data_IF_888180530693
#
_entry.id   IF_888180530693
#
_cell.length_a   1.000
_cell.length_b   1.000
_cell.length_c   1.000
_cell.angle_alpha   90.00
_cell.angle_beta   90.00
_cell.angle_gamma   90.00
#
_symmetry.space_group_name_H-M   'P 1'
#
loop_
_entity.id
_entity.type
_entity.pdbx_description
1 polymer ?
#
# COMPACT_ATOMS: atom_id res chain seq x y z
N UNK A 1 2.40 -31.02 2.97
CA UNK A 1 4.07 -30.69 2.86
C UNK A 1 4.76 -31.00 4.03
N UNK A 2 4.36 -30.09 5.43
CA UNK A 2 4.95 -30.28 6.63
C UNK A 2 4.62 -32.02 6.86
N UNK A 3 3.25 -32.15 7.05
CA UNK A 3 2.81 -33.54 7.03
C UNK A 3 3.83 -34.69 6.20
N UNK A 4 3.82 -34.58 5.20
CA UNK A 4 4.84 -35.88 4.05
C UNK A 4 6.05 -35.36 4.35
N UNK A 5 6.93 -34.44 4.84
CA UNK A 5 8.14 -34.55 5.31
C UNK A 5 8.43 -34.78 6.52
N UNK A 6 7.76 -35.19 7.35
CA UNK A 6 7.93 -35.23 8.84
C UNK A 6 7.91 -36.80 8.60
N UNK A 7 7.40 -37.44 7.65
CA UNK A 7 7.66 -39.16 7.51
C UNK A 7 7.13 -39.74 8.84
N UNK A 8 5.99 -39.11 9.58
CA UNK A 8 5.22 -39.89 10.24
C UNK A 8 3.55 -39.99 9.76
N UNK A 9 2.44 -40.94 10.10
CA UNK A 9 1.30 -41.21 9.63
C UNK A 9 0.08 -39.96 10.23
N UNK A 10 -0.23 -39.76 8.89
CA UNK A 10 -1.25 -38.95 8.69
C UNK A 10 -2.00 -38.80 10.11
N UNK A 11 -2.37 -39.67 11.08
CA UNK A 11 -3.15 -39.38 12.10
C UNK A 11 -2.18 -38.80 13.19
N UNK A 12 -0.95 -39.44 13.62
CA UNK A 12 -0.23 -39.01 14.43
C UNK A 12 0.01 -37.57 14.20
N UNK A 13 0.53 -37.11 12.31
CA UNK A 13 0.84 -36.26 12.53
C UNK A 13 0.28 -34.59 12.58
N UNK A 14 -1.32 -35.37 12.22
CA UNK A 14 -2.69 -34.34 13.15
C UNK A 14 -2.66 -33.89 14.17
N UNK A 15 -2.70 -35.00 15.19
CA UNK A 15 -2.38 -35.40 16.60
C UNK A 15 -1.52 -33.92 16.51
N UNK A 16 -0.13 -34.35 16.46
CA UNK A 16 0.98 -33.74 16.92
C UNK A 16 0.72 -32.18 16.85
N UNK A 17 0.45 -31.56 15.44
CA UNK A 17 -0.15 -30.89 15.07
C UNK A 17 -0.79 -29.82 15.48
N UNK A 18 -1.98 -30.21 16.52
CA UNK A 18 -2.70 -30.12 17.51
C UNK A 18 -2.28 -29.90 18.82
N UNK A 19 -1.58 -30.90 19.41
CA UNK A 19 -0.89 -30.35 20.43
C UNK A 19 0.08 -29.12 20.14
N UNK A 20 1.23 -29.02 19.16
CA UNK A 20 1.40 -27.92 19.07
C UNK A 20 0.77 -26.07 18.93
N UNK A 21 -0.42 -26.86 18.55
CA UNK A 21 -1.37 -25.41 18.31
C UNK A 21 -1.63 -25.28 19.51
N UNK A 22 -2.13 -26.18 20.27
CA UNK A 22 -2.21 -25.68 22.05
C UNK A 22 -1.41 -25.57 22.85
N UNK A 23 -0.42 -25.70 22.22
CA UNK A 23 1.32 -25.08 23.11
C UNK A 23 1.60 -24.16 22.47
N UNK A 24 0.72 -23.45 21.66
CA UNK A 24 1.28 -21.94 21.16
C UNK A 24 2.06 -22.11 19.91
N UNK A 25 2.80 -22.91 20.07
CA UNK A 25 3.90 -23.10 19.19
C UNK A 25 3.88 -23.32 17.46
N UNK A 26 2.58 -23.65 17.33
CA UNK A 26 2.02 -23.65 15.51
C UNK A 26 1.14 -22.70 15.68
N UNK A 27 0.94 -22.08 14.88
CA UNK A 27 0.38 -20.72 14.07
C UNK A 27 -0.72 -20.87 12.82
N UNK A 28 -1.82 -20.83 12.34
CA UNK A 28 -2.46 -20.77 10.96
C UNK A 28 -2.31 -19.27 10.96
N UNK A 29 -1.80 -19.01 9.32
CA UNK A 29 -1.54 -17.86 9.13
C UNK A 29 -2.98 -16.95 8.03
N UNK A 30 -3.78 -18.17 8.06
CA UNK A 30 -4.85 -18.06 7.01
C UNK A 30 -6.10 -17.60 8.09
N UNK A 31 -6.26 -18.19 9.30
CA UNK A 31 -7.38 -17.94 10.27
C UNK A 31 -6.72 -16.66 10.99
N UNK A 32 -7.44 -15.64 10.93
CA UNK A 32 -7.60 -15.06 11.69
C UNK A 32 -8.68 -14.89 12.93
N UNK A 33 -9.17 -15.42 13.08
CA UNK A 33 -10.27 -15.72 14.05
C UNK A 33 -10.95 -16.76 14.40
N UNK A 34 -10.54 -17.77 15.78
CA UNK A 34 -11.24 -18.84 16.29
C UNK A 34 -10.26 -20.21 16.12
N UNK A 35 -10.36 -21.08 16.80
CA UNK A 35 -10.08 -22.33 17.55
C UNK A 35 -10.03 -23.55 16.13
N UNK A 36 -10.35 -23.08 14.96
CA UNK A 36 -10.54 -23.71 13.40
C UNK A 36 -9.10 -24.57 13.57
N UNK A 37 -9.61 -26.05 13.25
CA UNK A 37 -9.16 -26.91 13.27
C UNK A 37 -7.82 -26.98 11.76
N UNK A 38 -6.49 -26.99 12.22
CA UNK A 38 -5.64 -26.86 10.96
C UNK A 38 -6.13 -28.39 10.12
N UNK A 39 -6.79 -27.62 8.90
CA UNK A 39 -6.45 -28.63 7.81
C UNK A 39 -5.30 -28.84 7.44
N UNK A 40 -5.51 -30.49 6.29
CA UNK A 40 -4.12 -30.26 5.74
C UNK A 40 -3.77 -29.20 4.90
N UNK A 41 -4.68 -28.51 4.18
CA UNK A 41 -4.49 -27.49 3.20
C UNK A 41 -4.27 -26.20 3.75
N UNK A 42 -4.00 -26.18 5.34
CA UNK A 42 -4.31 -24.50 6.11
C UNK A 42 -2.51 -24.19 6.19
N UNK A 43 -1.92 -22.97 5.53
CA UNK A 43 -0.82 -22.27 5.75
C UNK A 43 -0.57 -22.29 6.86
N UNK A 44 0.65 -23.23 7.41
CA UNK A 44 1.02 -23.24 8.84
C UNK A 44 2.43 -22.54 9.14
N UNK A 45 2.78 -22.11 10.35
CA UNK A 45 4.10 -21.88 10.41
C UNK A 45 4.30 -22.03 12.18
N UNK A 46 5.65 -22.02 12.64
CA UNK A 46 6.18 -22.14 13.75
C UNK A 46 6.13 -20.69 14.41
N UNK A 47 5.72 -20.00 16.15
CA UNK A 47 5.46 -18.94 16.41
C UNK A 47 7.11 -18.28 16.30
N UNK A 48 8.12 -18.78 16.13
CA UNK A 48 9.53 -18.08 15.93
C UNK A 48 10.06 -17.47 14.44
N UNK A 49 9.31 -18.67 13.50
CA UNK A 49 9.51 -17.98 12.49
C UNK A 49 8.30 -17.52 11.61
N UNK A 50 7.25 -17.30 11.95
CA UNK A 50 6.22 -16.16 12.60
C UNK A 50 6.38 -14.83 13.06
N UNK A 51 7.45 -14.95 13.74
CA UNK A 51 7.77 -13.14 14.28
C UNK A 51 8.96 -12.89 13.65
N UNK A 52 10.18 -14.10 12.96
CA UNK A 52 11.14 -13.46 12.46
C UNK A 52 10.18 -13.26 10.82
N UNK A 53 9.40 -13.29 10.25
CA UNK A 53 8.67 -13.10 9.11
C UNK A 53 8.33 -11.50 9.36
N UNK A 54 7.22 -11.49 10.26
CA UNK A 54 6.48 -10.47 10.61
C UNK A 54 7.79 -8.81 10.97
N UNK A 55 8.75 -9.28 11.63
CA UNK A 55 9.75 -8.76 12.10
C UNK A 55 10.59 -8.25 10.87
N UNK A 56 10.75 -8.56 9.88
CA UNK A 56 11.55 -8.46 8.71
C UNK A 56 10.58 -7.54 7.80
N UNK A 57 9.16 -7.91 7.51
CA UNK A 57 8.12 -7.11 7.19
C UNK A 57 8.48 -5.72 7.58
N UNK A 58 8.03 -5.88 8.87
CA UNK A 58 8.07 -4.09 9.25
C UNK A 58 8.53 -3.52 9.23
N UNK A 59 10.19 -4.03 9.45
CA UNK A 59 11.35 -3.52 8.80
C UNK A 59 11.61 -2.80 7.67
N UNK A 60 11.55 -3.64 6.42
CA UNK A 60 11.36 -3.41 4.80
C UNK A 60 10.74 -1.76 5.09
N UNK A 61 9.47 -2.25 6.02
CA UNK A 61 8.29 -1.03 5.12
C UNK A 61 8.49 0.06 5.80
N UNK A 62 9.18 0.33 7.79
CA UNK A 62 10.19 1.26 7.89
C UNK A 62 10.95 1.67 7.47
N UNK A 63 12.06 1.17 6.38
CA UNK A 63 13.04 1.39 5.98
C UNK A 63 12.90 1.85 4.66
N UNK A 64 11.60 1.90 4.45
CA UNK A 64 11.35 2.46 3.05
C UNK A 64 10.78 3.86 3.28
N UNK A 65 10.25 3.89 4.37
CA UNK A 65 9.36 5.51 5.29
C UNK A 65 10.51 6.41 5.48
N UNK A 66 11.86 5.82 5.98
CA UNK A 66 12.80 6.71 6.36
C UNK A 66 13.68 7.02 4.99
N UNK A 67 13.53 6.16 4.29
CA UNK A 67 14.52 6.54 2.80
C UNK A 67 13.61 7.50 1.99
N UNK A 68 11.90 7.12 2.07
CA UNK A 68 10.98 7.74 1.20
C UNK A 68 10.12 8.34 1.70
N UNK A 69 10.46 9.90 2.53
CA UNK A 69 9.24 9.72 3.52
C UNK A 69 8.19 10.92 2.89
N UNK A 70 8.05 11.09 1.72
CA UNK A 70 7.25 11.82 0.45
C UNK A 70 6.44 10.71 0.03
N UNK A 71 6.55 9.52 0.16
CA UNK A 71 5.74 8.67 -0.04
C UNK A 71 4.55 8.20 1.08
N UNK A 72 3.21 7.77 0.68
CA UNK A 72 2.46 6.76 0.65
C UNK A 72 2.41 5.66 1.77
N UNK A 73 3.44 4.59 1.16
CA UNK A 73 3.61 3.39 1.31
C UNK A 73 4.29 2.55 0.45
N UNK A 74 5.31 1.89 0.51
CA UNK A 74 5.85 0.64 0.15
C UNK A 74 5.09 0.19 -1.06
N UNK A 75 5.20 -0.43 -2.17
CA UNK A 75 4.37 -0.88 -3.32
C UNK A 75 4.93 -2.46 -2.93
N UNK A 76 3.37 -2.92 -2.99
CA UNK A 76 3.24 -4.79 -2.43
C UNK A 76 4.38 -5.34 -3.01
N UNK A 77 4.45 -5.00 -4.71
CA UNK A 77 5.08 -6.40 -5.34
C UNK A 77 7.13 -6.06 -5.20
N UNK A 78 7.34 -4.75 -4.69
CA UNK A 78 8.22 -4.68 -4.13
C UNK A 78 8.85 -5.02 -2.88
N UNK A 79 7.79 -4.87 -1.96
CA UNK A 79 8.11 -5.37 -0.52
C UNK A 79 8.17 -6.89 -1.04
N UNK A 80 7.33 -7.66 -1.61
CA UNK A 80 7.54 -9.31 -2.23
C UNK A 80 8.82 -9.45 -2.54
N UNK A 81 9.04 -8.65 -3.24
CA UNK A 81 10.86 -8.62 -3.97
C UNK A 81 11.91 -8.75 -3.14
N UNK A 82 11.77 -7.66 -2.12
CA UNK A 82 12.93 -7.64 -0.85
C UNK A 82 12.71 -8.58 0.22
N UNK A 83 11.74 -8.98 0.53
CA UNK A 83 11.58 -10.31 0.92
C UNK A 83 12.21 -11.85 0.95
N UNK A 84 12.17 -12.14 -0.26
CA UNK A 84 12.98 -12.81 -0.98
C UNK A 84 12.73 -14.36 -0.68
N UNK A 85 10.87 -14.48 -0.52
CA UNK A 85 10.47 -15.62 -0.04
C UNK A 85 10.65 -16.83 -1.44
N UNK A 86 9.94 -18.01 -0.83
CA UNK A 86 10.24 -19.14 -1.95
C UNK A 86 9.17 -18.72 -3.14
N UNK A 87 9.84 -19.22 -4.30
CA UNK A 87 9.21 -18.86 -5.45
C UNK A 87 7.91 -19.40 -5.63
N UNK A 88 7.68 -18.89 -6.20
CA UNK A 88 5.80 -19.97 -6.85
C UNK A 88 5.16 -19.72 -6.15
N UNK A 89 4.01 -20.36 -6.05
CA UNK A 89 2.77 -20.04 -5.24
C UNK A 89 2.27 -20.16 -3.88
N UNK A 90 3.39 -20.86 -3.62
CA UNK A 90 3.67 -21.01 -1.70
C UNK A 90 3.94 -19.87 -1.52
N UNK A 91 4.95 -19.14 -1.66
CA UNK A 91 5.94 -17.74 -1.14
C UNK A 91 4.60 -16.76 -1.68
N UNK A 92 4.17 -17.01 -2.79
CA UNK A 92 2.87 -15.53 -2.99
C UNK A 92 1.80 -15.47 -2.01
N UNK A 93 1.44 -16.97 -1.87
CA UNK A 93 0.27 -17.37 -0.63
C UNK A 93 0.81 -17.27 0.82
N UNK A 94 2.11 -17.12 0.80
CA UNK A 94 2.73 -16.91 2.48
C UNK A 94 2.82 -15.69 2.63
N UNK A 95 2.92 -14.20 1.43
CA UNK A 95 2.80 -13.35 1.76
C UNK A 95 2.02 -12.76 1.33
N UNK A 96 0.68 -13.18 1.13
CA UNK A 96 -0.21 -12.65 1.20
C UNK A 96 -0.81 -12.90 2.34
N UNK A 97 -0.88 -13.95 2.84
CA UNK A 97 -1.51 -14.17 4.18
C UNK A 97 -0.52 -13.67 4.95
N UNK A 98 0.95 -13.28 5.09
CA UNK A 98 1.53 -12.81 6.09
C UNK A 98 1.20 -11.00 6.14
N UNK A 99 0.66 -10.58 4.81
CA UNK A 99 0.11 -8.95 5.25
C UNK A 99 -1.14 -8.96 5.50
N UNK A 100 -2.18 -9.58 5.17
CA UNK A 100 -3.11 -9.94 6.27
C UNK A 100 -3.22 -10.24 8.16
N UNK A 101 -2.53 -10.76 7.92
CA UNK A 101 -1.94 -11.17 9.49
C UNK A 101 -1.74 -10.05 10.07
N UNK A 102 -0.66 -9.45 9.45
CA UNK A 102 0.09 -7.89 10.26
C UNK A 102 -1.22 -7.16 10.05
N UNK A 103 -1.73 -6.64 9.14
CA UNK A 103 -3.00 -5.54 9.07
C UNK A 103 -3.98 -6.18 10.32
N UNK A 104 -4.62 -7.36 10.41
CA UNK A 104 -5.26 -7.85 11.86
C UNK A 104 -4.52 -7.39 13.57
N UNK A 105 -3.33 -7.75 13.01
CA UNK A 105 -2.52 -6.90 14.14
C UNK A 105 -2.31 -5.45 14.28
N UNK A 106 -2.83 -4.83 13.41
CA UNK A 106 -2.41 -3.34 13.71
C UNK A 106 -0.79 -3.33 13.36
N UNK A 107 -0.37 -4.12 12.63
CA UNK A 107 1.48 -3.62 13.04
C UNK A 107 1.62 -3.18 11.14
N UNK A 108 0.47 -3.39 9.92
CA UNK A 108 0.62 -2.78 8.61
C UNK A 108 -0.55 -2.16 8.33
N UNK A 109 -0.89 -1.02 7.27
CA UNK A 109 -1.95 -0.93 6.51
C UNK A 109 -1.70 -1.10 4.95
N UNK A 110 -2.78 -2.23 4.62
CA UNK A 110 -2.66 -2.43 3.29
C UNK A 110 -4.09 -1.60 2.17
N UNK A 111 -3.25 -0.35 1.71
CA UNK A 111 -3.82 0.50 1.01
C UNK A 111 -3.69 0.33 -0.35
N UNK A 112 -4.99 -0.50 -1.17
CA UNK A 112 -4.65 -0.67 -2.45
C UNK A 112 -3.13 -1.67 -2.87
N UNK A 113 -2.28 -1.33 -3.83
CA UNK A 113 -1.55 -1.47 -4.14
C UNK A 113 -0.38 -1.24 -2.91
N UNK A 114 -0.09 -0.18 -1.95
CA UNK A 114 0.62 -0.28 -1.42
C UNK A 114 0.50 -0.65 0.08
N UNK A 115 1.54 -0.74 0.81
CA UNK A 115 1.35 -0.87 2.18
C UNK A 115 2.56 -0.28 2.63
N UNK A 116 2.06 0.48 4.22
CA UNK A 116 2.80 1.41 5.06
C UNK A 116 2.34 0.92 6.47
N UNK A 117 3.27 1.84 7.51
CA UNK A 117 3.03 1.98 8.66
C UNK A 117 1.60 2.42 9.33
N UNK A 118 0.97 1.74 10.52
CA UNK A 118 -0.15 2.73 10.82
C UNK A 118 0.35 3.99 11.22
N UNK A 119 -0.62 4.95 11.06
CA UNK A 119 -0.57 6.47 10.97
C UNK A 119 1.04 7.32 10.21
N UNK A 120 1.35 6.39 9.77
CA UNK A 120 2.09 6.92 8.30
C UNK A 120 1.30 7.70 7.46
N UNK A 121 1.91 9.19 7.69
CA UNK A 121 1.58 10.59 6.77
C UNK A 121 2.44 11.51 6.33
N UNK A 122 2.59 11.58 5.06
CA UNK A 122 3.36 12.51 4.15
C UNK A 122 3.18 14.12 5.00
N UNK A 123 4.45 14.01 5.18
CA UNK A 123 4.53 15.57 6.20
C UNK A 123 5.57 16.24 5.66
N UNK A 124 5.30 17.98 5.24
CA UNK A 124 6.10 18.89 4.47
C UNK A 124 6.64 18.94 5.63
N UNK A 125 7.96 19.78 5.49
CA UNK A 125 9.08 20.31 6.12
C UNK A 125 8.81 21.71 5.81
N UNK A 126 8.96 22.89 6.84
CA UNK A 126 9.00 24.31 6.60
C UNK A 126 9.02 24.87 5.19
N UNK A 127 10.60 24.36 4.39
CA UNK A 127 11.06 24.77 3.12
C UNK A 127 10.29 24.26 2.59
N UNK A 128 9.51 23.19 2.10
CA UNK A 128 9.29 22.41 1.31
C UNK A 128 7.69 22.39 1.31
N UNK A 129 6.90 23.26 2.37
CA UNK A 129 5.52 23.70 2.44
C UNK A 129 5.52 25.22 1.56
N UNK A 130 6.63 25.87 1.97
CA UNK A 130 7.03 27.35 1.43
C UNK A 130 6.49 27.16 -0.10
N UNK A 131 7.25 26.34 -0.87
CA UNK A 131 7.37 25.65 -2.06
C UNK A 131 6.30 25.35 -2.73
N UNK A 132 5.26 23.98 -1.83
CA UNK A 132 3.90 23.43 -2.36
C UNK A 132 2.93 24.56 -2.27
N UNK A 133 2.90 25.33 -1.41
CA UNK A 133 2.08 26.86 -0.98
C UNK A 133 2.11 27.49 -2.60
N UNK A 134 3.33 27.93 -2.43
CA UNK A 134 3.64 28.86 -3.78
C UNK A 134 3.03 28.19 -5.11
N UNK A 135 3.54 27.13 -5.38
CA UNK A 135 2.68 25.85 -6.31
C UNK A 135 1.60 26.02 -6.82
N UNK A 136 0.85 25.57 -5.37
CA UNK A 136 -0.45 25.57 -5.35
C UNK A 136 -1.18 26.90 -5.48
N UNK A 137 -0.99 28.36 -5.45
CA UNK A 137 -0.86 29.55 -5.47
C UNK A 137 -0.81 29.99 -6.45
N UNK A 138 -0.38 29.36 -7.67
CA UNK A 138 0.18 29.66 -9.13
C UNK A 138 -1.41 28.89 -9.56
N UNK A 139 -1.68 27.60 -9.87
CA UNK A 139 -2.78 27.03 -9.88
C UNK A 139 -3.89 27.20 -9.65
N UNK A 140 -4.31 28.13 -8.35
CA UNK A 140 -5.58 28.97 -8.14
C UNK A 140 -5.64 30.35 -9.05
N UNK A 141 -4.24 30.78 -9.43
CA UNK A 141 -4.36 31.79 -10.19
C UNK A 141 -4.40 31.74 -11.49
N UNK A 142 -4.58 30.52 -11.89
CA UNK A 142 -5.21 30.32 -13.26
C UNK A 142 -5.85 28.71 -13.43
N UNK A 143 -6.56 28.57 -12.96
CA UNK A 143 -7.29 27.40 -12.99
C UNK A 143 -7.66 26.62 -14.30
N UNK A 144 -7.96 27.59 -15.17
CA UNK A 144 -8.09 26.76 -16.48
C UNK A 144 -6.89 26.79 -17.35
N UNK A 145 -5.61 27.21 -16.98
CA UNK A 145 -4.56 27.10 -17.60
C UNK A 145 -3.43 26.87 -16.86
N UNK A 146 -3.46 25.59 -16.32
CA UNK A 146 -2.21 25.14 -14.93
C UNK A 146 -1.04 25.00 -15.78
N UNK A 147 -0.33 25.59 -14.66
CA UNK A 147 1.57 25.07 -15.29
C UNK A 147 1.51 23.48 -15.48
N UNK A 148 2.46 23.58 -16.53
CA UNK A 148 2.75 21.74 -16.98
C UNK A 148 3.45 21.26 -16.01
N UNK A 149 3.34 19.63 -16.18
CA UNK A 149 4.35 19.40 -14.80
C UNK A 149 6.04 19.57 -15.01
N UNK A 150 6.71 19.96 -16.29
CA UNK A 150 7.91 20.36 -16.25
C UNK A 150 7.61 21.67 -15.56
N UNK A 151 7.10 22.77 -15.60
CA UNK A 151 7.50 23.44 -14.91
C UNK A 151 6.78 23.09 -13.22
N UNK A 152 6.30 22.92 -12.78
CA UNK A 152 5.96 22.04 -11.57
C UNK A 152 7.10 21.57 -11.07
N UNK A 153 8.03 20.66 -11.80
CA UNK A 153 9.05 19.67 -11.74
C UNK A 153 10.19 20.98 -11.11
N UNK A 154 10.46 21.95 -11.99
CA UNK A 154 11.63 22.86 -11.85
C UNK A 154 11.45 23.46 -10.64
N UNK A 155 9.90 23.68 -10.17
CA UNK A 155 9.56 24.49 -9.12
C UNK A 155 9.76 24.06 -7.91
N UNK A 156 9.12 22.76 -7.57
CA UNK A 156 9.10 21.89 -6.15
C UNK A 156 9.58 20.51 -6.62
N UNK A 157 10.16 20.23 -7.65
CA UNK A 157 11.15 19.16 -7.49
C UNK A 157 10.16 17.43 -7.76
N UNK A 158 11.02 16.55 -8.39
CA UNK A 158 9.78 15.39 -8.97
C UNK A 158 9.27 14.47 -7.39
N UNK A 159 9.94 14.51 -6.22
CA UNK A 159 9.56 14.04 -4.96
C UNK A 159 8.22 14.68 -4.53
N UNK A 160 8.08 16.24 -4.36
CA UNK A 160 7.53 17.00 -3.87
C UNK A 160 5.90 16.75 -5.15
N UNK A 161 6.00 17.11 -6.21
CA UNK A 161 5.14 16.85 -7.26
C UNK A 161 4.51 15.59 -7.02
N UNK A 162 4.96 14.30 -6.84
CA UNK A 162 4.65 12.78 -7.10
C UNK A 162 3.84 13.34 -5.59
N UNK A 163 4.21 13.52 -4.31
CA UNK A 163 4.01 13.71 -3.33
C UNK A 163 2.29 14.22 -3.32
N UNK A 164 2.19 15.50 -4.01
CA UNK A 164 0.78 16.43 -3.78
C UNK A 164 -0.12 15.30 -4.86
N UNK A 165 0.50 14.70 -6.13
CA UNK A 165 -0.23 13.97 -6.55
C UNK A 165 -0.77 12.20 -5.83
N UNK A 166 -0.19 12.22 -5.00
CA UNK A 166 -0.53 11.17 -4.15
C UNK A 166 -1.45 11.61 -3.09
N UNK A 167 -1.26 12.10 -2.46
CA UNK A 167 -2.18 13.27 -1.37
C UNK A 167 -3.48 13.85 -2.23
N UNK A 168 -3.80 14.06 -3.37
CA UNK A 168 -4.93 13.85 -4.17
C UNK A 168 -5.03 15.70 -4.22
N UNK A 169 -4.08 16.40 -3.73
CA UNK A 169 -3.81 17.98 -4.18
C UNK A 169 -3.81 18.56 -5.48
N UNK A 170 -3.02 17.03 -6.44
CA UNK A 170 -3.22 17.44 -7.46
C UNK A 170 -3.20 16.34 -8.22
N UNK A 171 -4.48 16.35 -9.38
CA UNK A 171 -4.66 15.27 -10.60
C UNK A 171 -4.19 15.21 -11.83
N UNK A 172 -3.03 14.27 -12.12
CA UNK A 172 -2.79 14.37 -13.19
C UNK A 172 -3.24 13.47 -14.19
N UNK A 173 -3.60 14.41 -15.27
CA UNK A 173 -4.78 13.39 -16.06
C UNK A 173 -3.50 13.37 -17.65
N UNK A 174 -2.57 13.70 -17.93
CA UNK A 174 -1.72 13.23 -19.35
C UNK A 174 -0.39 13.00 -18.39
N UNK A 175 0.31 13.16 -19.64
CA UNK A 175 2.44 13.05 -18.57
C UNK A 175 2.81 14.47 -18.90
N UNK A 176 1.72 15.66 -19.37
CA UNK A 176 2.37 16.77 -19.69
C UNK A 176 1.32 17.44 -18.56
N UNK A 177 0.00 17.41 -18.64
CA UNK A 177 -1.20 18.23 -17.65
C UNK A 177 -1.24 17.79 -16.48
N UNK A 178 -1.31 19.04 -15.35
CA UNK A 178 -1.66 18.02 -14.32
C UNK A 178 -2.71 19.76 -13.58
N UNK A 179 -3.45 19.17 -12.89
CA UNK A 179 -4.67 19.97 -12.55
C UNK A 179 -4.67 20.38 -11.09
N UNK A 180 -4.70 21.66 -10.11
CA UNK A 180 -5.06 21.43 -8.65
C UNK A 180 -6.89 20.42 -8.63
N UNK A 181 -6.51 19.28 -8.01
CA UNK A 181 -7.36 18.35 -7.91
C UNK A 181 -9.09 19.19 -7.59
N UNK A 182 -9.37 20.03 -6.52
CA UNK A 182 -10.11 21.01 -6.50
C UNK A 182 -10.76 22.07 -7.58
N UNK A 183 -9.44 22.21 -8.48
CA UNK A 183 -10.36 22.93 -9.84
C UNK A 183 -10.67 22.18 -11.05
N UNK A 184 -10.29 20.69 -10.71
CA UNK A 184 -11.00 19.99 -11.54
C UNK A 184 -11.77 19.23 -12.03
N UNK A 185 -12.51 19.16 -10.12
CA UNK A 185 -13.66 18.40 -9.65
C UNK A 185 -14.64 19.54 -10.37
N UNK A 186 -14.70 20.98 -10.15
CA UNK A 186 -15.40 21.68 -10.68
C UNK A 186 -15.67 22.27 -11.85
N UNK A 187 -14.73 21.67 -12.68
CA UNK A 187 -14.92 22.07 -13.89
C UNK A 187 -15.41 20.22 -14.49
N UNK A 188 -15.30 19.52 -13.88
CA UNK A 188 -16.01 18.42 -13.99
C UNK A 188 -17.50 18.57 -13.56
N UNK A 189 -17.91 18.97 -12.70
CA UNK A 189 -18.92 19.16 -12.30
C UNK A 189 -19.95 20.60 -13.42
N UNK A 190 -19.20 21.01 -13.65
CA UNK A 190 -20.04 22.45 -14.31
C UNK A 190 -20.01 21.91 -15.84
N UNK A 191 -19.44 20.73 -16.71
CA UNK A 191 -19.10 20.38 -17.96
C UNK A 191 -20.90 18.98 -17.33
N UNK A 192 -20.78 18.54 -15.94
CA UNK A 192 -21.85 17.48 -16.03
C UNK A 192 -23.00 18.38 -16.02
N UNK A 193 -23.47 19.41 -15.03
CA UNK A 193 -24.50 20.07 -15.50
C UNK A 193 -25.02 20.93 -16.53
N UNK A 194 -23.89 21.18 -17.17
CA UNK A 194 -24.46 21.51 -18.97
C UNK A 194 -24.68 20.22 -19.40
N UNK A 195 -24.38 19.12 -19.45
CA UNK A 195 -24.86 17.87 -20.30
C UNK A 195 -26.00 17.76 -19.91
N UNK A 196 -26.26 17.85 -18.86
CA UNK A 196 -27.71 17.37 -18.07
C UNK A 196 -29.13 18.37 -18.34
N UNK A 197 -28.10 19.65 -18.65
CA UNK A 197 -29.40 20.80 -19.38
C UNK A 197 -29.42 20.71 -20.53
N UNK A 198 -28.90 20.08 -21.47
CA UNK A 198 -29.18 20.25 -23.04
C UNK A 198 -27.74 20.68 -23.55
N UNK A 199 -27.15 20.81 -23.05
CA UNK A 199 -26.13 22.02 -23.50
C UNK A 199 -25.17 20.81 -24.40
N UNK A 200 -24.84 21.44 -25.70
CA UNK A 200 -23.43 21.16 -26.58
C UNK A 200 -21.78 21.41 -26.01
N UNK A 201 -21.48 20.90 -25.77
CA UNK A 201 -20.01 21.21 -25.51
C UNK A 201 -19.28 20.74 -26.99
N UNK A 202 -18.38 21.85 -27.54
CA UNK A 202 -17.54 21.79 -28.89
C UNK A 202 -16.02 22.16 -27.81
N UNK A 203 -15.49 21.23 -28.64
CA UNK A 203 -13.71 21.70 -27.97
C UNK A 203 -13.21 22.49 -29.17
N UNK A 204 -12.75 23.48 -28.55
CA UNK A 204 -12.03 24.61 -29.51
C UNK A 204 -11.03 24.26 -29.77
#
# INVERSE_FOLDING_TARGET
EVITRSHLDASVAEQAGQVLRNAGQLLSLENLGGPDAISPHSLVTSLGAWRGLAARVVQEVDAYHHQYPLRRGLPREELKSRLKLAPGPLGARLFTAALRKLAAENLLVEAGPLVHQPGHTIRFNAQQQQRVDALLAKFASAPYAPPTIKECQAEVGDELLMALIELGELVSLTTEVVFRNRDYEKMVAEVRHLLQTGGTLTAA
#
